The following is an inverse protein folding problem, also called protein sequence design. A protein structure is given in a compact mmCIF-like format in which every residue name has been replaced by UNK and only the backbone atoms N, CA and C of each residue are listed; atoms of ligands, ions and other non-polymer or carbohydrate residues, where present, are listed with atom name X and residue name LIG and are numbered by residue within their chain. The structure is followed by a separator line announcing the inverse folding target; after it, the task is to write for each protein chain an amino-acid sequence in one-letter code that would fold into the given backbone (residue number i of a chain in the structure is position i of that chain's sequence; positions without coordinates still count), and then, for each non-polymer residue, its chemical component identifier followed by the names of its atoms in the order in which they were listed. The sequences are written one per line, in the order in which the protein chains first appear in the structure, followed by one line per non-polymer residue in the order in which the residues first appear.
data_IF_845870011288
#
_entry.id   IF_845870011288
#
_cell.length_a   1.000
_cell.length_b   1.000
_cell.length_c   1.000
_cell.angle_alpha   90.00
_cell.angle_beta   90.00
_cell.angle_gamma   90.00
#
_symmetry.space_group_name_H-M   'P 1'
#
loop_
_entity.id
_entity.type
_entity.pdbx_description
1 polymer ?
#
# COMPACT_ATOMS: atom_id res chain seq x y z
N UNK A 1 -8.87 -1.84 -12.87
CA UNK A 1 -7.25 -2.47 -13.25
C UNK A 1 -6.04 -1.30 -13.25
N UNK A 2 -5.22 -0.85 -11.81
CA UNK A 2 -4.47 -0.14 -12.47
C UNK A 2 -3.11 -0.89 -12.75
N UNK A 3 -3.00 -1.17 -13.78
CA UNK A 3 -1.39 -1.92 -14.28
C UNK A 3 -0.48 -0.47 -13.67
N UNK A 4 0.71 -1.24 -12.41
CA UNK A 4 1.26 -0.31 -12.59
C UNK A 4 2.54 -0.66 -13.54
N UNK A 5 3.37 0.21 -14.86
CA UNK A 5 3.93 -0.70 -15.33
C UNK A 5 5.52 0.20 -14.97
N UNK A 6 5.45 -0.66 -14.06
CA UNK A 6 7.03 -0.37 -13.66
C UNK A 6 7.74 -1.60 -12.63
N UNK A 7 8.88 -1.77 -12.43
CA UNK A 7 9.36 -3.08 -10.73
C UNK A 7 8.78 -3.15 -10.14
N UNK A 8 7.86 -3.78 -9.61
CA UNK A 8 6.94 -4.02 -8.88
C UNK A 8 7.26 -3.41 -7.43
N UNK A 9 8.54 -3.11 -6.63
CA UNK A 9 9.07 -2.64 -5.58
C UNK A 9 9.60 -1.03 -5.98
N UNK A 10 10.08 -0.37 -6.57
CA UNK A 10 9.68 0.84 -6.93
C UNK A 10 9.63 1.54 -5.77
N UNK A 11 7.87 1.35 -5.60
CA UNK A 11 7.56 2.39 -4.20
C UNK A 11 7.43 1.83 -3.35
N UNK A 12 8.15 0.35 -2.97
CA UNK A 12 8.78 0.13 -1.84
C UNK A 12 9.92 0.87 -1.16
N UNK A 13 11.16 0.59 -2.23
CA UNK A 13 12.67 1.05 -2.45
C UNK A 13 12.45 2.57 -2.06
N UNK A 14 11.71 3.25 -3.04
CA UNK A 14 11.62 4.82 -2.80
C UNK A 14 11.10 5.90 -2.10
N UNK A 15 9.78 5.21 -1.14
CA UNK A 15 8.77 5.21 -0.54
C UNK A 15 8.72 5.07 0.94
N UNK A 16 8.71 3.44 0.92
CA UNK A 16 8.34 2.98 2.20
C UNK A 16 9.42 2.93 3.06
N UNK A 17 10.35 2.04 2.48
CA UNK A 17 12.33 2.07 3.27
C UNK A 17 12.70 3.41 4.25
N UNK A 18 12.14 4.02 3.17
CA UNK A 18 13.13 5.51 4.03
C UNK A 18 12.37 6.18 4.70
N UNK A 19 11.10 6.51 4.66
CA UNK A 19 10.09 6.54 5.73
C UNK A 19 9.75 5.61 6.95
N UNK A 20 9.92 4.35 6.58
CA UNK A 20 10.17 3.85 7.48
C UNK A 20 11.10 3.69 8.63
N UNK A 21 12.18 3.91 7.81
CA UNK A 21 13.85 3.71 8.92
C UNK A 21 13.87 5.26 9.37
N UNK A 22 13.01 6.24 8.96
CA UNK A 22 12.62 7.78 9.17
C UNK A 22 11.91 7.91 11.07
N UNK A 23 10.77 7.09 10.64
CA UNK A 23 9.67 7.29 12.02
C UNK A 23 9.79 5.40 12.83
N UNK A 24 10.15 4.65 12.09
CA UNK A 24 10.81 3.19 13.24
C UNK A 24 12.06 3.44 13.81
N UNK A 25 13.23 4.07 13.60
CA UNK A 25 14.48 4.06 13.40
C UNK A 25 14.96 2.35 14.03
N UNK A 26 15.25 2.05 14.83
CA UNK A 26 15.58 0.70 15.84
C UNK A 26 14.79 0.39 16.08
N UNK A 27 13.30 0.63 15.78
CA UNK A 27 12.13 -0.12 15.92
C UNK A 27 11.77 -1.46 15.41
N UNK A 28 10.98 -2.60 15.99
CA UNK A 28 10.61 -3.25 15.41
C UNK A 28 9.32 -2.53 14.67
N UNK A 29 9.18 -3.33 13.10
CA UNK A 29 8.02 -3.18 11.89
C UNK A 29 7.97 -4.30 11.17
N UNK A 30 6.72 -4.15 10.67
CA UNK A 30 6.67 -5.88 9.82
C UNK A 30 5.64 -4.77 8.78
N UNK A 31 5.74 -5.26 8.09
CA UNK A 31 5.43 -4.83 6.16
C UNK A 31 4.36 -5.84 5.85
N UNK A 32 2.66 -5.65 6.31
CA UNK A 32 1.77 -6.22 5.76
C UNK A 32 1.16 -5.15 4.37
N UNK A 33 0.91 -6.51 3.63
CA UNK A 33 0.62 -6.13 2.07
C UNK A 33 -0.59 -7.21 1.27
N UNK A 34 -0.94 -7.15 0.58
CA UNK A 34 -2.70 -8.12 0.78
C UNK A 34 -1.85 -8.68 -1.06
N UNK A 35 -2.44 -9.83 -1.38
CA UNK A 35 -2.31 -11.15 -2.39
C UNK A 35 -2.11 -10.41 -3.80
N UNK A 36 -2.32 -9.07 -4.18
CA UNK A 36 -2.19 -8.73 -5.36
C UNK A 36 -1.21 -9.37 -6.36
N UNK A 37 -1.22 -9.62 -7.54
CA UNK A 37 -0.11 -9.83 -8.47
C UNK A 37 1.18 -9.23 -8.05
N UNK A 38 1.25 -8.03 -8.23
CA UNK A 38 2.10 -7.01 -8.25
C UNK A 38 2.88 -7.47 -6.89
N UNK A 39 2.40 -7.91 -6.07
CA UNK A 39 2.67 -7.97 -4.30
C UNK A 39 3.50 -9.51 -4.04
N UNK A 40 3.23 -10.12 -5.22
CA UNK A 40 3.30 -11.52 -5.47
C UNK A 40 4.28 -11.74 -6.62
N UNK A 41 5.09 -10.98 -7.10
CA UNK A 41 5.70 -10.67 -8.52
C UNK A 41 6.88 -11.36 -7.69
N UNK A 42 7.90 -11.79 -7.91
CA UNK A 42 8.71 -12.68 -8.04
C UNK A 42 9.94 -11.64 -7.39
N UNK A 43 10.55 -10.45 -8.10
CA UNK A 43 10.80 -9.60 -8.37
C UNK A 43 10.63 -8.94 -6.84
N UNK A 44 9.65 -8.52 -6.62
CA UNK A 44 8.68 -7.57 -5.39
C UNK A 44 9.11 -8.71 -4.12
N UNK A 45 8.78 -9.94 -4.28
CA UNK A 45 8.82 -11.24 -2.73
C UNK A 45 11.10 -10.82 -2.63
N UNK A 46 11.76 -11.45 -3.60
CA UNK A 46 12.80 -11.55 -3.69
C UNK A 46 13.79 -9.85 -2.92
N UNK A 47 13.29 -8.99 -3.40
CA UNK A 47 13.66 -7.36 -2.48
C UNK A 47 12.61 -7.79 -1.16
N UNK A 48 11.40 -7.55 -1.13
CA UNK A 48 11.19 -7.89 0.48
C UNK A 48 11.97 -8.89 1.32
N UNK A 49 12.29 -9.96 0.74
CA UNK A 49 13.14 -11.07 1.88
C UNK A 49 14.50 -10.40 1.86
N UNK A 50 14.64 -9.63 1.43
CA UNK A 50 16.16 -8.83 0.92
C UNK A 50 16.47 -7.53 2.48
N UNK A 51 15.38 -6.83 2.72
CA UNK A 51 15.79 -5.45 2.82
C UNK A 51 14.35 -5.75 4.33
N UNK A 52 13.55 -6.61 4.22
CA UNK A 52 12.43 -6.45 5.12
C UNK A 52 12.08 -8.02 5.24
N UNK A 53 13.13 -8.65 6.74
CA UNK A 53 13.18 -10.06 6.28
C UNK A 53 11.89 -10.50 7.51
N UNK A 54 11.39 -9.26 8.23
CA UNK A 54 9.83 -10.05 8.84
C UNK A 54 8.53 -9.48 8.07
N UNK A 55 8.54 -9.12 6.64
CA UNK A 55 7.52 -9.32 6.12
C UNK A 55 6.54 -10.34 6.02
N UNK A 56 5.09 -10.33 6.70
CA UNK A 56 4.76 -11.26 6.83
C UNK A 56 3.76 -11.75 5.58
N UNK A 57 3.65 -13.20 5.50
CA UNK A 57 2.93 -13.54 4.40
C UNK A 57 1.67 -13.70 4.89
N UNK A 58 0.87 -13.25 3.79
CA UNK A 58 -0.66 -12.99 3.93
C UNK A 58 -1.56 -13.94 3.08
N UNK A 59 -2.46 -14.66 4.19
CA UNK A 59 -3.66 -15.54 3.52
C UNK A 59 -4.09 -14.70 2.72
N UNK A 60 -4.00 -15.47 1.40
CA UNK A 60 -5.21 -15.56 0.17
C UNK A 60 -6.31 -14.69 0.36
N UNK A 61 -7.30 -13.96 -0.89
CA UNK A 61 -8.25 -13.57 -0.19
C UNK A 61 -9.26 -13.08 1.00
N UNK A 62 -8.30 -12.77 1.92
CA UNK A 62 -8.91 -11.85 3.04
C UNK A 62 -8.71 -10.71 3.12
N UNK A 63 -9.34 -9.88 2.31
CA UNK A 63 -9.24 -8.46 2.54
C UNK A 63 -10.43 -7.89 3.94
N UNK A 64 -10.79 -8.68 4.60
CA UNK A 64 -11.59 -8.64 5.84
C UNK A 64 -10.85 -8.26 7.20
N UNK A 65 -9.13 -9.16 6.76
CA UNK A 65 -8.12 -8.85 7.57
C UNK A 65 -7.23 -7.82 7.60
N UNK A 66 -7.47 -6.79 6.14
CA UNK A 66 -6.36 -6.04 5.57
C UNK A 66 -7.36 -4.53 6.34
N UNK A 67 -6.44 -4.10 7.37
CA UNK A 67 -6.98 -2.87 8.49
C UNK A 67 -7.01 -1.87 7.35
N UNK A 68 -5.96 -1.69 6.32
CA UNK A 68 -5.83 -0.34 5.19
C UNK A 68 -7.41 -0.57 4.44
N UNK A 69 -8.21 -1.61 3.85
CA UNK A 69 -8.79 -1.66 3.15
C UNK A 69 -10.50 -1.77 3.93
N UNK A 70 -10.27 -2.58 4.73
CA UNK A 70 -11.69 -2.26 6.16
C UNK A 70 -11.75 -1.41 6.63
N UNK A 71 -10.84 -0.41 6.96
CA UNK A 71 -10.81 1.20 7.37
C UNK A 71 -10.66 2.34 6.68
N UNK A 72 -9.40 2.32 6.31
CA UNK A 72 -9.13 3.21 5.22
C UNK A 72 -9.58 3.10 3.84
N UNK A 73 -9.55 2.37 3.23
CA UNK A 73 -9.94 2.76 1.96
C UNK A 73 -11.37 2.23 1.79
N UNK A 74 -12.32 1.89 2.89
CA UNK A 74 -13.75 2.41 2.93
C UNK A 74 -14.06 3.78 3.61
N UNK A 75 -13.25 4.16 4.25
CA UNK A 75 -13.24 6.03 4.87
C UNK A 75 -13.47 6.82 3.80
N UNK A 76 -12.27 6.42 2.58
CA UNK A 76 -11.64 7.35 1.33
C UNK A 76 -13.10 6.81 0.68
N UNK A 77 -13.02 5.86 0.22
CA UNK A 77 -14.26 5.56 -1.12
C UNK A 77 -15.83 6.35 0.12
N UNK A 78 -16.37 6.24 1.18
CA UNK A 78 -17.17 7.21 1.69
C UNK A 78 -16.95 8.40 1.09
N UNK A 79 -16.54 9.32 1.46
CA UNK A 79 -15.59 10.32 1.30
C UNK A 79 -16.03 10.46 -0.50
N UNK A 80 -15.17 10.06 -1.05
CA UNK A 80 -15.28 10.10 -2.63
C UNK A 80 -16.85 10.15 -3.52
N UNK A 81 -17.48 8.72 -2.69
CA UNK A 81 -18.88 8.72 -3.19
C UNK A 81 -19.61 9.73 -2.98
N UNK A 82 -19.47 10.46 -1.43
CA UNK A 82 -20.27 11.55 -1.29
C UNK A 82 -20.49 12.97 -2.21
N UNK A 83 -19.64 12.92 -3.06
CA UNK A 83 -19.33 13.72 -4.35
C UNK A 83 -18.50 13.52 -5.47
N UNK A 84 -19.76 14.18 -6.85
CA UNK A 84 -19.35 14.21 -7.94
C UNK A 84 -17.84 15.00 -8.05
N UNK A 85 -16.87 14.44 -8.62
CA UNK A 85 -15.59 15.06 -9.26
C UNK A 85 -15.84 15.54 -10.33
N UNK A 86 -15.50 16.61 -11.07
CA UNK A 86 -15.09 16.90 -12.47
C UNK A 86 -13.97 16.47 -12.95
N UNK A 87 -12.97 16.60 -12.09
CA UNK A 87 -11.54 15.85 -12.46
C UNK A 87 -10.97 15.17 -11.15
N UNK A 88 -9.63 14.45 -11.57
CA UNK A 88 -8.80 13.81 -10.77
C UNK A 88 -8.03 14.59 -10.05
N UNK A 89 -8.17 16.02 -10.25
CA UNK A 89 -7.25 17.06 -9.41
C UNK A 89 -7.60 17.29 -8.08
N UNK A 90 -9.49 17.41 -8.72
CA UNK A 90 -10.10 17.86 -7.66
C UNK A 90 -11.18 17.01 -6.94
N UNK A 91 -10.58 15.93 -7.08
CA UNK A 91 -10.70 14.34 -6.09
C UNK A 91 -9.62 13.99 -5.53
N UNK A 92 -7.73 14.39 -5.77
CA UNK A 92 -6.91 14.42 -4.85
C UNK A 92 -6.88 15.85 -4.16
N UNK A 93 -7.29 16.54 -4.30
CA UNK A 93 -7.45 17.66 -3.65
C UNK A 93 -8.00 17.53 -2.01
N UNK A 94 -9.51 16.71 -2.40
CA UNK A 94 -10.14 16.84 -1.51
C UNK A 94 -9.75 15.82 -0.31
N UNK A 95 -9.19 14.89 -1.24
CA UNK A 95 -8.85 13.46 -0.62
C UNK A 95 -7.76 13.48 0.36
N UNK A 96 -6.39 14.08 -0.14
CA UNK A 96 -5.82 14.47 0.19
C UNK A 96 -5.54 15.12 1.53
N UNK A 97 -6.75 15.67 2.42
CA UNK A 97 -6.75 16.43 3.55
C UNK A 97 -7.56 15.36 4.22
N UNK A 98 -7.97 14.09 4.01
CA UNK A 98 -9.08 13.26 4.66
C UNK A 98 -8.64 12.58 5.62
#
# INVERSE_FOLDING_TARGET
MITLTGSGFTVLENHLLPWAIEHYEDGHWILHQDGAPAHLAKSTQDWCLANLPDASEWPANSPDLNVLDFSVCAMLEQKACQKKYTSVQASRKCLGKA
#
